data_IF_688828000602
#
_entry.id   IF_688828000602
#
_cell.length_a   1.000
_cell.length_b   1.000
_cell.length_c   1.000
_cell.angle_alpha   90.00
_cell.angle_beta   90.00
_cell.angle_gamma   90.00
#
_symmetry.space_group_name_H-M   'P 1'
#
loop_
_entity.id
_entity.type
_entity.pdbx_description
1 polymer ?
#
# COMPACT_ATOMS: atom_id res chain seq x y z
N UNK A 1 -5.48 -23.63 8.42
CA UNK A 1 -4.35 -23.19 6.99
C UNK A 1 -5.94 -23.17 6.34
N UNK A 2 -6.22 -22.00 5.88
CA UNK A 2 -6.58 -21.69 4.85
C UNK A 2 -5.73 -20.93 3.42
N UNK A 3 -6.25 -21.60 2.47
CA UNK A 3 -5.88 -21.12 1.16
C UNK A 3 -6.16 -19.41 1.21
N UNK A 4 -5.25 -18.67 0.59
CA UNK A 4 -5.71 -17.26 0.53
C UNK A 4 -5.35 -17.36 -1.10
N UNK A 5 -6.32 -17.54 -2.05
CA UNK A 5 -5.98 -16.91 -3.52
C UNK A 5 -7.60 -16.50 -3.91
N UNK A 6 -7.90 -15.96 -3.38
CA UNK A 6 -9.03 -14.91 -4.39
C UNK A 6 -8.79 -13.53 -4.92
N UNK A 7 -7.09 -13.45 -5.50
CA UNK A 7 -7.02 -12.50 -5.97
C UNK A 7 -7.85 -11.93 -7.09
N UNK A 8 -8.66 -10.89 -7.59
CA UNK A 8 -9.29 -10.55 -8.29
C UNK A 8 -8.61 -9.90 -9.72
N UNK A 9 -7.60 -9.60 -9.30
CA UNK A 9 -6.16 -9.29 -10.26
C UNK A 9 -5.05 -9.59 -10.16
N UNK A 10 -4.10 -10.08 -11.35
CA UNK A 10 -2.82 -9.79 -10.90
C UNK A 10 -2.26 -9.10 -11.73
N UNK A 11 -1.00 -8.25 -11.36
CA UNK A 11 -0.68 -7.13 -12.22
C UNK A 11 0.88 -7.51 -12.47
N UNK A 12 1.85 -7.47 -13.75
CA UNK A 12 2.83 -7.85 -13.19
C UNK A 12 3.58 -6.15 -13.18
N UNK A 13 4.33 -6.25 -12.68
CA UNK A 13 5.22 -5.27 -11.95
C UNK A 13 6.52 -5.16 -13.05
N UNK A 14 6.91 -4.08 -13.80
CA UNK A 14 7.35 -3.38 -14.65
C UNK A 14 8.34 -2.92 -14.20
N UNK A 15 9.96 -3.00 -14.48
CA UNK A 15 11.37 -1.93 -14.19
C UNK A 15 12.24 -2.59 -13.97
N UNK A 16 13.02 -2.09 -13.41
CA UNK A 16 14.46 -2.93 -12.78
C UNK A 16 14.66 -3.04 -11.72
N UNK A 17 14.74 -4.71 -11.40
CA UNK A 17 15.22 -5.48 -10.50
C UNK A 17 16.64 -5.33 -9.75
N UNK A 18 16.72 -4.21 -9.62
CA UNK A 18 18.25 -4.01 -8.77
C UNK A 18 17.81 -3.03 -7.52
N UNK A 19 19.49 -2.69 -7.20
CA UNK A 19 19.65 -1.99 -6.00
C UNK A 19 19.36 -0.07 -6.68
N UNK A 20 18.17 0.24 -5.40
CA UNK A 20 17.66 1.36 -6.23
C UNK A 20 17.00 1.49 -7.50
N UNK A 21 16.40 0.25 -7.98
CA UNK A 21 15.59 0.12 -9.02
C UNK A 21 14.12 0.30 -8.35
N UNK A 22 13.20 0.82 -9.53
CA UNK A 22 11.54 1.01 -8.82
C UNK A 22 10.75 -0.22 -9.98
N UNK A 23 10.12 -0.65 -9.37
CA UNK A 23 9.33 -1.15 -10.12
C UNK A 23 7.87 -0.70 -10.23
N UNK A 24 6.99 -0.77 -11.68
CA UNK A 24 5.94 -0.10 -11.36
C UNK A 24 4.78 -1.03 -12.10
N UNK A 25 3.45 -0.73 -11.39
CA UNK A 25 2.35 -1.17 -12.42
C UNK A 25 1.29 0.12 -12.24
N UNK A 26 0.45 -0.29 -13.62
CA UNK A 26 -0.48 0.97 -13.66
C UNK A 26 -1.41 0.05 -13.68
N UNK A 27 -2.72 1.06 -12.67
CA UNK A 27 -4.07 0.46 -12.74
C UNK A 27 -4.99 1.64 -13.33
N UNK A 28 -5.76 1.30 -14.05
CA UNK A 28 -7.24 2.06 -14.99
C UNK A 28 -8.06 2.30 -13.48
N UNK A 29 -8.40 3.28 -13.22
CA UNK A 29 -9.24 3.85 -12.37
C UNK A 29 -10.36 4.08 -12.81
N UNK A 30 -11.97 3.61 -11.73
CA UNK A 30 -12.99 3.64 -11.86
C UNK A 30 -13.81 3.13 -10.83
N UNK A 31 -12.71 1.68 -10.02
CA UNK A 31 -13.24 0.75 -9.01
C UNK A 31 -12.40 1.16 -7.37
N UNK A 32 -13.20 1.08 -6.36
CA UNK A 32 -12.25 1.32 -5.34
C UNK A 32 -11.42 0.53 -4.93
N UNK A 33 -9.97 0.78 -4.63
CA UNK A 33 -9.43 -0.06 -4.18
C UNK A 33 -9.01 -0.90 -2.76
N UNK A 34 -9.53 -1.61 -2.87
CA UNK A 34 -9.83 -2.35 -0.62
C UNK A 34 -8.29 -2.77 0.04
N UNK A 35 -7.98 -3.75 -1.21
CA UNK A 35 -6.41 -3.95 -0.77
C UNK A 35 -5.54 -3.81 -2.15
N UNK A 36 -4.34 -4.10 -1.36
CA UNK A 36 -2.87 -4.49 -2.12
C UNK A 36 -2.42 -5.75 -1.59
N UNK A 37 -1.53 -6.90 -2.54
CA UNK A 37 -0.96 -7.70 -1.68
C UNK A 37 0.08 -8.05 -2.76
N UNK A 38 1.33 -7.86 -1.86
CA UNK A 38 2.55 -8.07 -2.94
C UNK A 38 2.92 -9.52 -2.37
N UNK A 39 3.45 -10.19 -3.40
CA UNK A 39 4.16 -11.45 -3.25
C UNK A 39 5.47 -11.22 -3.46
N UNK A 40 5.88 -11.40 -2.85
CA UNK A 40 7.51 -11.43 -3.53
C UNK A 40 8.68 -12.08 -2.49
N UNK A 41 9.77 -12.44 -2.96
CA UNK A 41 11.32 -13.13 -2.47
C UNK A 41 12.10 -12.04 -1.55
N UNK A 42 11.58 -11.01 -1.58
CA UNK A 42 12.60 -9.55 -1.42
C UNK A 42 11.93 -9.38 0.59
N UNK A 43 12.77 -9.14 1.21
CA UNK A 43 12.91 -8.80 3.03
C UNK A 43 11.96 -7.78 3.07
N UNK A 44 10.64 -7.47 4.11
CA UNK A 44 10.50 -6.58 4.29
C UNK A 44 10.83 -4.70 4.71
N UNK A 45 12.92 -5.03 4.65
CA UNK A 45 13.23 -3.98 4.76
C UNK A 45 14.09 -3.48 3.19
N UNK A 46 13.97 -4.22 2.33
CA UNK A 46 14.26 -4.11 0.86
C UNK A 46 13.68 -3.09 -0.22
N UNK A 47 12.63 -2.99 0.45
CA UNK A 47 11.44 -2.36 -0.20
C UNK A 47 10.05 -1.04 0.17
N UNK A 48 9.75 -0.38 -0.33
CA UNK A 48 8.95 0.55 0.02
C UNK A 48 7.83 0.64 -0.89
N UNK A 49 6.41 0.49 -0.54
CA UNK A 49 5.46 0.59 -1.60
C UNK A 49 5.05 1.98 -1.60
N UNK A 50 5.18 2.48 -2.64
CA UNK A 50 4.11 3.73 -3.03
C UNK A 50 2.90 3.58 -4.10
N UNK A 51 2.11 4.50 -3.61
CA UNK A 51 0.83 4.67 -4.37
C UNK A 51 0.09 6.04 -4.66
N UNK A 52 0.37 6.32 -6.28
CA UNK A 52 -0.52 7.27 -6.18
C UNK A 52 -1.64 7.58 -7.69
N UNK A 53 -2.45 8.55 -7.32
CA UNK A 53 -3.64 8.50 -7.63
C UNK A 53 -3.24 9.72 -9.28
N UNK A 54 -3.13 9.96 -10.38
CA UNK A 54 -3.23 10.78 -10.47
C UNK A 54 -2.31 11.88 -10.65
N UNK A 55 -1.53 11.40 -10.00
CA UNK A 55 0.21 12.36 -9.72
C UNK A 55 -0.02 12.80 -7.88
N UNK A 56 -0.57 12.34 -7.27
CA UNK A 56 -1.47 12.53 -5.74
C UNK A 56 -0.75 11.37 -5.27
N UNK A 57 0.43 11.73 -4.35
CA UNK A 57 1.03 10.54 -3.60
C UNK A 57 0.71 10.28 -2.63
N UNK A 58 -0.64 9.52 -1.94
CA UNK A 58 -1.47 8.74 -1.02
C UNK A 58 -0.98 7.58 -0.24
N UNK A 59 0.15 7.22 -0.48
CA UNK A 59 0.14 5.82 0.31
C UNK A 59 1.65 5.93 0.11
N UNK A 60 2.94 5.90 1.43
CA UNK A 60 4.22 5.74 1.15
C UNK A 60 4.68 4.25 2.65
N UNK A 61 4.77 3.77 2.43
CA UNK A 61 4.97 2.74 3.20
C UNK A 61 6.36 1.44 3.06
N UNK A 62 6.43 1.35 4.07
CA UNK A 62 8.00 0.18 4.46
C UNK A 62 7.21 -1.01 4.25
N UNK A 63 8.19 -2.10 3.97
CA UNK A 63 7.20 -3.41 3.79
C UNK A 63 7.24 -3.81 5.64
N UNK A 64 7.84 -3.39 6.24
CA UNK A 64 8.64 -3.53 7.50
C UNK A 64 6.92 -2.77 8.29
N UNK A 65 6.67 -1.68 7.99
CA UNK A 65 5.60 -0.98 8.23
C UNK A 65 3.82 -1.69 7.97
N UNK A 66 4.23 -2.49 6.82
CA UNK A 66 2.92 -3.30 6.25
C UNK A 66 2.63 -4.52 7.32
N UNK A 67 3.71 -5.25 7.45
CA UNK A 67 3.66 -6.05 8.50
C UNK A 67 3.34 -5.97 10.11
N UNK A 68 3.66 -4.34 10.50
CA UNK A 68 3.32 -4.05 11.50
C UNK A 68 1.52 -3.80 11.50
N UNK A 69 1.63 -3.16 10.53
CA UNK A 69 0.18 -2.84 10.42
C UNK A 69 -1.13 -4.32 10.34
N UNK A 70 -0.52 -5.26 9.50
CA UNK A 70 -1.44 -6.64 9.46
C UNK A 70 -1.28 -7.02 10.60
N UNK A 71 -0.29 -6.99 11.70
CA UNK A 71 -0.45 -7.55 13.36
C UNK A 71 -1.44 -6.49 14.30
N UNK A 72 -1.29 -5.51 13.90
CA UNK A 72 -2.16 -4.22 14.16
C UNK A 72 -4.07 -4.67 13.88
N UNK A 73 -4.26 -5.25 12.77
CA UNK A 73 -5.06 -5.78 12.14
C UNK A 73 -5.76 -6.87 12.08
N UNK A 74 -5.29 -7.55 13.56
CA UNK A 74 -4.99 -8.79 13.97
C UNK A 74 -4.83 -10.40 12.90
N UNK A 75 -4.11 -9.50 11.52
CA UNK A 75 -3.77 -10.62 10.56
C UNK A 75 -2.40 -11.71 10.72
N UNK A 76 -2.53 -12.77 10.51
CA UNK A 76 -1.20 -13.77 10.69
C UNK A 76 -0.25 -12.89 9.09
N UNK A 77 1.17 -12.54 9.59
CA UNK A 77 1.83 -12.53 8.65
C UNK A 77 2.10 -13.41 8.05
N UNK A 78 2.08 -13.56 6.42
CA UNK A 78 3.01 -14.61 5.38
C UNK A 78 3.80 -14.41 4.73
N UNK A 79 4.78 -15.52 4.99
CA UNK A 79 5.80 -15.49 4.81
C UNK A 79 6.16 -14.98 3.25
N UNK A 80 6.78 -14.24 2.74
CA UNK A 80 6.74 -13.83 1.04
C UNK A 80 5.39 -13.04 0.66
N UNK A 81 4.48 -12.82 1.55
CA UNK A 81 3.36 -11.75 0.92
C UNK A 81 3.57 -10.66 2.21
N UNK A 82 2.64 -9.36 1.94
CA UNK A 82 2.71 -8.09 2.26
C UNK A 82 1.64 -7.64 1.80
N UNK A 83 0.52 -7.55 2.79
CA UNK A 83 -1.20 -6.97 2.72
C UNK A 83 -0.74 -5.38 3.05
N UNK A 84 -1.14 -4.80 2.08
CA UNK A 84 -1.75 -3.15 2.97
C UNK A 84 -3.39 -3.17 2.25
N UNK A 85 -3.90 -3.03 3.42
CA UNK A 85 -5.86 -2.78 3.25
C UNK A 85 -5.90 -0.97 3.19
N UNK A 86 -6.66 -0.69 2.52
CA UNK A 86 -6.87 0.55 1.76
C UNK A 86 -8.53 0.70 3.18
N UNK A 87 -8.94 -0.22 3.08
CA UNK A 87 -10.11 -0.26 3.80
C UNK A 87 -9.65 -0.84 5.34
N UNK A 88 -10.50 0.11 6.13
CA UNK A 88 -10.39 0.48 7.97
C UNK A 88 -11.20 -1.35 7.95
N UNK A 89 -10.75 -2.07 8.78
CA UNK A 89 -11.38 -3.23 8.67
C UNK A 89 -12.46 -3.16 9.74
N UNK A 90 -12.37 -2.23 11.05
CA UNK A 90 -13.68 -1.60 11.93
C UNK A 90 -14.90 -0.80 11.37
N UNK A 91 -14.31 -0.26 10.02
CA UNK A 91 -15.52 0.39 9.57
C UNK A 91 -15.99 -0.46 8.31
N UNK A 92 -17.36 -1.44 8.95
CA UNK A 92 -18.26 -2.03 8.00
C UNK A 92 -19.74 -1.47 8.50
N UNK A 93 -20.52 -1.62 7.41
CA UNK A 93 -21.65 -1.39 7.13
C UNK A 93 -21.90 -2.79 8.10
N UNK A 94 -23.45 -2.54 8.55
CA UNK A 94 -24.57 -3.51 9.15
C UNK A 94 -24.48 -4.98 8.22
N UNK A 95 -24.48 -5.01 6.90
CA UNK A 95 -24.06 -6.28 6.23
C UNK A 95 -22.33 -6.46 6.09
N UNK A 96 -21.68 -6.02 6.57
CA UNK A 96 -20.41 -6.22 6.44
C UNK A 96 -19.55 -5.87 5.38
N UNK A 97 -20.42 -4.74 4.70
CA UNK A 97 -19.33 -4.39 3.60
C UNK A 97 -18.08 -3.10 4.22
N UNK A 98 -17.10 -2.90 3.47
CA UNK A 98 -16.36 -1.86 3.68
C UNK A 98 -16.65 -0.51 3.75
N UNK A 99 -16.71 0.08 4.65
CA UNK A 99 -17.13 1.26 3.90
C UNK A 99 -16.26 2.55 3.66
N UNK A 100 -14.80 2.07 4.23
CA UNK A 100 -13.47 2.81 3.65
C UNK A 100 -12.55 2.03 2.33
N UNK A 101 -11.64 2.55 1.83
CA UNK A 101 -10.99 1.96 0.48
C UNK A 101 -10.73 3.18 0.04
N UNK A 102 -9.92 3.12 -1.10
CA UNK A 102 -9.11 4.04 -1.50
C UNK A 102 -10.13 4.03 -3.09
N UNK A 103 -11.04 4.97 -3.20
CA UNK A 103 -11.67 5.42 -4.77
C UNK A 103 -11.09 6.25 -5.32
N UNK A 104 -11.40 5.48 -6.68
CA UNK A 104 -11.24 6.24 -8.09
C UNK A 104 -11.74 6.55 -8.74
N UNK A 105 -11.49 7.31 -9.58
CA UNK A 105 -12.98 8.08 -10.32
C UNK A 105 -12.30 7.06 -12.16
N UNK A 106 -13.77 7.24 -12.66
CA UNK A 106 -13.26 6.97 -14.69
C UNK A 106 -12.67 7.45 -15.30
N UNK A 107 -10.62 6.97 -15.82
CA UNK A 107 -10.39 8.05 -16.57
C UNK A 107 -8.63 8.31 -15.39
N UNK A 108 -8.79 7.95 -14.36
CA UNK A 108 -7.85 8.53 -13.37
C UNK A 108 -6.56 7.28 -13.88
N UNK A 109 -5.63 7.72 -13.44
CA UNK A 109 -4.45 7.06 -13.73
C UNK A 109 -3.77 6.63 -11.88
N UNK A 110 -3.69 4.87 -11.96
CA UNK A 110 -3.24 4.43 -10.45
C UNK A 110 -1.68 3.89 -10.68
N UNK A 111 -1.12 4.72 -10.51
CA UNK A 111 0.11 4.39 -9.75
C UNK A 111 1.00 3.41 -8.99
N UNK A 112 1.15 2.21 -9.19
CA UNK A 112 2.03 1.37 -7.77
C UNK A 112 3.09 1.05 -8.33
N UNK A 113 3.73 1.37 -7.27
CA UNK A 113 5.56 1.42 -7.04
C UNK A 113 6.03 0.86 -6.51
N UNK A 114 7.00 -0.27 -6.30
CA UNK A 114 7.67 -0.74 -5.58
C UNK A 114 9.17 -0.15 -5.52
N UNK A 115 9.60 0.93 -4.84
CA UNK A 115 10.80 1.01 -4.67
C UNK A 115 12.02 0.47 -3.79
N UNK A 116 12.66 0.03 -4.61
CA UNK A 116 13.65 -0.88 -3.80
C UNK A 116 14.84 -0.65 -3.32
N UNK A 117 15.32 -0.78 -2.19
CA UNK A 117 16.62 -0.42 -1.52
C UNK A 117 18.09 -0.15 -1.81
N UNK A 118 18.04 0.78 -1.45
CA UNK A 118 19.67 1.44 -1.99
C UNK A 118 20.80 0.35 -2.58
N UNK A 119 20.89 -0.88 -1.08
CA UNK A 119 21.52 -1.85 -1.38
C UNK A 119 20.98 -3.28 -0.70
N UNK A 120 21.18 -4.67 -1.06
CA UNK A 120 20.38 -5.97 -0.37
C UNK A 120 20.22 -6.63 -1.79
N UNK A 121 19.55 -6.65 -2.73
CA UNK A 121 19.13 -7.23 -3.64
C UNK A 121 19.91 -7.34 -4.80
N UNK A 122 19.70 -8.58 -4.80
CA UNK A 122 20.90 -9.99 -5.52
C UNK A 122 20.21 -9.98 -7.22
N UNK A 123 18.90 -9.32 -7.55
CA UNK A 123 18.10 -8.93 -8.71
C UNK A 123 18.00 -10.38 -9.24
N UNK A 124 17.66 -11.40 -8.58
CA UNK A 124 16.84 -13.02 -8.80
C UNK A 124 15.44 -12.68 -8.69
N UNK A 125 15.16 -11.93 -7.67
CA UNK A 125 14.35 -11.85 -6.62
C UNK A 125 12.53 -11.74 -7.80
N UNK A 126 11.60 -11.74 -7.51
CA UNK A 126 10.29 -12.02 -8.12
C UNK A 126 9.26 -10.94 -7.16
N UNK A 127 8.56 -10.25 -7.88
CA UNK A 127 7.49 -9.34 -7.34
C UNK A 127 6.37 -9.32 -8.06
N UNK A 128 5.11 -10.00 -7.53
CA UNK A 128 4.00 -9.88 -7.93
C UNK A 128 2.99 -8.80 -7.07
N UNK A 129 2.31 -7.96 -8.02
CA UNK A 129 1.42 -7.32 -7.20
C UNK A 129 -0.39 -8.08 -7.26
N UNK A 130 -1.12 -7.82 -6.73
CA UNK A 130 -2.02 -8.46 -6.66
C UNK A 130 -3.19 -7.51 -5.94
N UNK A 131 -4.35 -7.03 -6.59
CA UNK A 131 -5.36 -6.04 -6.39
C UNK A 131 -6.90 -6.61 -6.11
N UNK A 132 -7.29 -5.94 -4.57
CA UNK A 132 -8.47 -6.59 -4.70
C UNK A 132 -9.37 -5.30 -4.57
N UNK A 133 -10.18 -5.30 -5.80
CA UNK A 133 -11.41 -4.17 -5.69
C UNK A 133 -12.68 -4.45 -5.64
N UNK A 134 -13.83 -3.56 -5.39
CA UNK A 134 -15.19 -3.22 -5.19
C UNK A 134 -15.84 -2.16 -6.05
N UNK A 135 -17.10 -2.63 -6.32
CA UNK A 135 -17.75 -1.16 -7.58
C UNK A 135 -17.21 0.00 -6.64
N UNK A 136 -17.14 1.15 -7.89
CA UNK A 136 -16.90 2.57 -7.13
C UNK A 136 -17.81 2.70 -6.03
N UNK A 137 -17.63 3.62 -5.06
CA UNK A 137 -18.12 4.09 -3.97
C UNK A 137 -17.86 6.03 -4.22
N UNK A 138 -18.83 6.06 -3.26
CA UNK A 138 -18.37 7.91 -3.03
C UNK A 138 -17.31 8.44 -2.46
N UNK A 139 -16.17 8.89 -3.24
CA UNK A 139 -15.12 9.11 -2.14
C UNK A 139 -15.28 10.24 -1.35
N UNK A 140 -16.06 9.61 0.10
CA UNK A 140 -16.19 10.80 1.30
C UNK A 140 -15.12 10.72 2.29
N UNK A 141 -13.64 9.62 2.01
CA UNK A 141 -12.58 10.13 2.92
C UNK A 141 -11.49 9.79 1.80
N UNK A 142 -10.40 10.76 2.05
CA UNK A 142 -8.88 10.16 1.52
C UNK A 142 -8.19 9.67 2.70
N UNK A 143 -7.57 8.54 2.17
CA UNK A 143 -6.48 7.70 3.12
C UNK A 143 -5.25 8.78 2.96
N UNK A 144 -4.13 8.97 3.25
CA UNK A 144 -3.06 9.65 3.56
C UNK A 144 -1.99 8.50 4.19
N UNK A 145 -1.07 7.78 3.59
CA UNK A 145 -0.29 7.16 4.53
C UNK A 145 1.21 7.18 4.48
N UNK A 146 1.68 8.83 5.08
CA UNK A 146 2.46 9.46 4.18
C UNK A 146 3.64 9.61 5.51
N UNK A 147 4.88 9.10 5.06
CA UNK A 147 6.00 9.47 6.46
C UNK A 147 6.17 11.09 6.84
N UNK A 148 6.42 11.01 8.12
CA UNK A 148 7.15 12.98 8.39
C UNK A 148 7.97 12.54 9.01
N UNK A 149 8.85 13.67 9.08
CA UNK A 149 10.28 13.71 9.50
C UNK A 149 9.92 14.36 10.95
N UNK A 150 9.80 13.92 12.21
CA UNK A 150 9.95 14.55 13.47
C UNK A 150 11.04 14.93 13.79
N UNK A 151 11.92 15.94 13.98
CA UNK A 151 13.25 16.42 14.38
C UNK A 151 13.47 16.43 15.83
N UNK A 152 14.11 15.40 16.53
CA UNK A 152 14.02 14.84 17.73
C UNK A 152 15.06 15.93 18.60
N UNK A 153 15.58 17.09 17.58
CA UNK A 153 16.64 17.82 18.31
C UNK A 153 16.15 18.95 19.24
N UNK A 154 15.19 18.69 20.19
CA UNK A 154 15.05 19.21 21.06
C UNK A 154 14.45 18.93 22.47
N UNK A 155 15.29 18.99 23.37
CA UNK A 155 14.40 18.32 24.80
C UNK A 155 12.74 19.09 25.59
N UNK A 156 11.93 19.04 25.11
CA UNK A 156 10.70 19.32 25.28
C UNK A 156 9.25 18.62 25.05
N UNK A 157 8.30 18.56 25.35
CA UNK A 157 7.07 18.21 24.73
C UNK A 157 6.86 18.19 23.25
N UNK A 158 6.42 17.46 21.94
CA UNK A 158 6.63 17.55 20.84
C UNK A 158 4.88 18.31 20.45
N UNK A 159 4.54 19.60 20.40
CA UNK A 159 3.59 19.91 20.01
C UNK A 159 3.30 19.73 18.51
N UNK A 160 2.31 18.90 18.17
CA UNK A 160 2.11 18.48 16.98
C UNK A 160 1.14 19.26 16.03
N UNK A 161 1.58 20.28 15.58
CA UNK A 161 0.10 20.92 14.96
C UNK A 161 0.12 20.41 13.54
N UNK A 162 -1.44 19.65 13.36
CA UNK A 162 -1.58 19.37 12.24
C UNK A 162 -1.83 20.16 10.83
N UNK A 163 -0.67 20.41 10.20
CA UNK A 163 -0.83 21.61 9.33
C UNK A 163 -1.86 20.55 8.17
N UNK A 164 -3.38 21.22 8.11
CA UNK A 164 -3.84 20.48 7.25
C UNK A 164 -3.57 21.24 5.77
N UNK A 165 -2.86 19.98 5.28
CA UNK A 165 -2.27 20.05 3.45
C UNK A 165 -3.74 19.97 3.18
N UNK A 166 -4.32 21.01 2.22
CA UNK A 166 -5.56 21.33 1.66
C UNK A 166 -5.58 20.41 0.44
#
# INVERSE_FOLDING_TARGET
MGMRQNFSQSLDLIGTMANGGTLKALLDGGATLDEITIVTDLAAAEFTLVVEVEGDRRVEITGQQMLDREAYEGRAATSGQFVFTFADPIAKTLQGESLTGMVTQPGQRVLVALELAASGIAGTETAVLYTETSENRVEEFRLYCLPELVPVSQTGENQFEKEKKR
#
